data_IF_589610793457
#
_entry.id   IF_589610793457
#
_cell.length_a   1.000
_cell.length_b   1.000
_cell.length_c   1.000
_cell.angle_alpha   90.00
_cell.angle_beta   90.00
_cell.angle_gamma   90.00
#
_symmetry.space_group_name_H-M   'P 1'
#
loop_
_entity.id
_entity.type
_entity.pdbx_description
1 polymer ?
#
# COMPACT_ATOMS: atom_id res chain seq x y z
N UNK A 1 -38.55 -7.08 -52.98
CA UNK A 1 -37.56 -6.84 -52.88
C UNK A 1 -37.69 -8.44 -51.80
N UNK A 2 -36.94 -9.21 -51.59
CA UNK A 2 -35.14 -9.54 -52.14
C UNK A 2 -34.41 -10.31 -51.62
N UNK A 3 -34.82 -11.67 -51.50
CA UNK A 3 -33.84 -12.75 -51.26
C UNK A 3 -32.22 -12.87 -51.01
N UNK A 4 -32.02 -11.82 -52.01
CA UNK A 4 -30.38 -11.22 -52.00
C UNK A 4 -30.27 -10.24 -50.60
N UNK A 5 -31.44 -9.49 -50.49
CA UNK A 5 -31.14 -8.27 -49.38
C UNK A 5 -31.13 -9.26 -47.93
N UNK A 6 -31.96 -10.34 -47.61
CA UNK A 6 -31.68 -11.65 -46.62
C UNK A 6 -29.74 -12.06 -46.52
N UNK A 7 -29.63 -12.58 -47.59
CA UNK A 7 -28.15 -13.17 -47.71
C UNK A 7 -27.43 -12.10 -47.80
N UNK A 8 -27.59 -11.10 -47.79
CA UNK A 8 -26.41 -9.72 -47.20
C UNK A 8 -27.03 -9.27 -45.88
N UNK A 9 -27.93 -9.93 -45.51
CA UNK A 9 -27.99 -9.42 -44.06
C UNK A 9 -27.75 -10.05 -43.20
N UNK A 10 -27.72 -11.99 -43.53
CA UNK A 10 -26.92 -13.09 -42.77
C UNK A 10 -25.20 -13.06 -42.69
N UNK A 11 -24.79 -12.30 -44.62
CA UNK A 11 -23.34 -12.36 -44.07
C UNK A 11 -22.90 -10.63 -43.51
N UNK A 12 -23.52 -9.95 -43.37
CA UNK A 12 -22.88 -9.05 -42.43
C UNK A 12 -22.90 -9.20 -41.11
N UNK A 13 -24.47 -9.93 -40.62
CA UNK A 13 -24.06 -10.62 -39.26
C UNK A 13 -23.12 -11.43 -39.02
N UNK A 14 -22.68 -12.24 -39.65
CA UNK A 14 -21.40 -13.68 -39.71
C UNK A 14 -20.05 -12.85 -39.59
N UNK A 15 -20.01 -11.24 -40.54
CA UNK A 15 -18.90 -10.94 -40.29
C UNK A 15 -18.95 -9.81 -39.38
N UNK A 16 -19.66 -9.32 -38.90
CA UNK A 16 -19.76 -8.96 -37.26
C UNK A 16 -19.30 -9.89 -36.15
N UNK A 17 -19.93 -11.09 -35.94
CA UNK A 17 -19.87 -12.13 -35.46
C UNK A 17 -18.11 -12.42 -35.11
N UNK A 18 -17.53 -12.58 -36.92
CA UNK A 18 -16.35 -12.94 -36.38
C UNK A 18 -15.32 -11.51 -36.36
N UNK A 19 -15.76 -10.34 -36.58
CA UNK A 19 -15.20 -8.86 -35.83
C UNK A 19 -14.99 -9.38 -34.41
N UNK A 20 -16.25 -9.48 -33.90
CA UNK A 20 -16.50 -9.59 -32.26
C UNK A 20 -15.24 -10.93 -31.33
N UNK A 21 -15.70 -12.01 -32.11
CA UNK A 21 -14.40 -12.89 -31.79
C UNK A 21 -12.71 -12.67 -31.86
N UNK A 22 -12.50 -11.68 -32.86
CA UNK A 22 -11.36 -11.28 -32.68
C UNK A 22 -11.18 -10.21 -31.84
N UNK A 23 -11.75 -9.71 -31.19
CA UNK A 23 -11.76 -8.41 -29.89
C UNK A 23 -11.60 -9.44 -28.39
N UNK A 24 -10.16 -9.93 -28.71
CA UNK A 24 -9.21 -10.42 -27.32
C UNK A 24 -9.36 -8.97 -26.25
N UNK A 25 -10.36 -9.73 -25.44
CA UNK A 25 -10.84 -9.21 -24.47
C UNK A 25 -9.43 -9.14 -23.39
N UNK A 26 -8.40 -8.58 -23.39
CA UNK A 26 -7.68 -8.75 -22.30
C UNK A 26 -7.72 -8.82 -20.86
N UNK A 27 -8.20 -9.68 -20.53
CA UNK A 27 -8.29 -9.94 -19.01
C UNK A 27 -7.99 -8.20 -18.42
N UNK A 28 -9.12 -7.35 -17.51
CA UNK A 28 -8.91 -6.78 -16.59
C UNK A 28 -7.72 -7.19 -15.66
N UNK A 29 -8.12 -8.60 -15.22
CA UNK A 29 -6.89 -9.44 -14.53
C UNK A 29 -5.32 -9.36 -14.73
N UNK A 30 -5.51 -9.31 -16.22
CA UNK A 30 -3.87 -9.17 -16.93
C UNK A 30 -2.99 -7.46 -16.72
N UNK A 31 -4.15 -6.77 -16.70
CA UNK A 31 -3.92 -5.32 -17.08
C UNK A 31 -3.22 -5.04 -15.12
N UNK A 32 -4.03 -5.17 -14.31
CA UNK A 32 -3.89 -5.60 -12.53
C UNK A 32 -2.53 -6.36 -12.50
N UNK A 33 -2.67 -7.28 -12.95
CA UNK A 33 -1.30 -8.15 -12.80
C UNK A 33 0.02 -7.41 -13.20
N UNK A 34 0.30 -6.96 -13.93
CA UNK A 34 1.29 -5.89 -14.57
C UNK A 34 1.51 -4.52 -13.90
N UNK A 35 0.07 -3.99 -13.41
CA UNK A 35 0.27 -2.94 -12.81
C UNK A 35 0.70 -3.49 -11.28
N UNK A 36 0.38 -4.72 -10.37
CA UNK A 36 0.69 -4.96 -9.48
C UNK A 36 1.96 -5.34 -9.09
N UNK A 37 2.97 -5.87 -10.31
CA UNK A 37 4.18 -6.34 -10.64
C UNK A 37 5.14 -5.26 -10.85
N UNK A 38 4.73 -3.81 -11.42
CA UNK A 38 5.25 -2.84 -11.89
C UNK A 38 5.24 -2.04 -10.89
N UNK A 39 4.42 -1.90 -9.33
CA UNK A 39 4.42 -1.87 -8.35
C UNK A 39 5.85 -2.28 -7.18
N UNK A 40 5.74 -3.52 -7.56
CA UNK A 40 6.80 -4.36 -6.98
C UNK A 40 8.20 -4.18 -7.59
N UNK A 41 7.85 -3.74 -8.67
CA UNK A 41 9.47 -3.63 -9.52
C UNK A 41 10.17 -2.45 -9.45
N UNK A 42 9.54 -1.41 -8.69
CA UNK A 42 10.14 0.16 -8.22
C UNK A 42 11.07 -0.47 -6.91
N UNK A 43 11.96 -0.95 -6.79
CA UNK A 43 13.03 -0.41 -5.81
C UNK A 43 12.83 -0.79 -4.50
N UNK A 44 13.27 -2.24 -3.76
CA UNK A 44 13.47 -2.02 -2.67
C UNK A 44 13.25 -1.06 -1.17
N UNK A 45 11.90 -0.46 -1.22
CA UNK A 45 11.57 0.82 -0.41
C UNK A 45 12.84 0.96 0.70
N UNK A 46 13.65 1.76 0.32
CA UNK A 46 14.72 1.85 1.15
C UNK A 46 14.00 1.78 3.21
N UNK A 47 14.13 0.75 3.61
CA UNK A 47 13.90 0.81 4.64
C UNK A 47 14.64 -0.09 6.22
N UNK A 48 15.79 0.56 5.42
CA UNK A 48 16.83 0.49 6.50
C UNK A 48 17.02 1.48 7.41
N UNK A 49 16.25 2.45 7.06
CA UNK A 49 15.57 3.32 7.68
C UNK A 49 14.85 2.77 9.15
N UNK A 50 14.17 2.11 8.70
CA UNK A 50 13.21 1.57 10.13
C UNK A 50 14.03 0.22 10.35
N UNK A 51 14.78 0.36 11.42
CA UNK A 51 14.52 -1.10 12.42
C UNK A 51 13.86 -0.73 13.10
N UNK A 52 12.84 -1.72 13.08
CA UNK A 52 11.72 -1.90 13.89
C UNK A 52 12.89 -3.04 15.28
N UNK A 53 12.30 -2.16 16.64
CA UNK A 53 13.04 -2.79 17.63
C UNK A 53 12.54 -3.93 18.01
N UNK A 54 12.85 -5.02 18.00
CA UNK A 54 12.55 -6.33 17.63
C UNK A 54 12.93 -6.46 19.17
N UNK A 55 13.85 -6.17 19.80
CA UNK A 55 14.70 -6.55 21.05
C UNK A 55 14.11 -5.83 22.46
N UNK A 56 13.29 -4.92 22.61
CA UNK A 56 12.47 -4.51 23.80
C UNK A 56 12.06 -5.52 24.31
N UNK A 57 12.73 -6.17 24.75
CA UNK A 57 12.15 -7.34 25.99
C UNK A 57 11.30 -6.20 27.03
N UNK A 58 10.10 -6.17 26.58
CA UNK A 58 8.99 -5.46 28.13
C UNK A 58 9.56 -5.77 29.36
N UNK A 59 10.02 -7.47 29.91
CA UNK A 59 10.20 -7.22 30.99
C UNK A 59 11.62 -6.93 31.74
N UNK A 60 12.56 -6.22 30.55
CA UNK A 60 13.95 -5.86 31.26
C UNK A 60 13.58 -3.95 31.36
N UNK A 61 11.98 -3.95 31.48
CA UNK A 61 11.84 -2.27 31.74
C UNK A 61 10.94 -2.39 33.48
N UNK A 62 10.71 -3.81 33.75
CA UNK A 62 10.83 -3.81 35.18
C UNK A 62 11.65 -3.39 36.23
N UNK A 63 12.71 -2.95 36.03
CA UNK A 63 13.94 -2.76 37.47
C UNK A 63 14.11 -0.90 36.28
N UNK A 64 13.57 -0.29 38.08
CA UNK A 64 14.16 1.03 37.74
C UNK A 64 14.30 1.95 36.34
N UNK A 65 13.24 1.89 35.61
CA UNK A 65 13.27 2.48 34.37
C UNK A 65 13.06 4.37 34.49
N UNK A 66 14.24 5.10 34.46
CA UNK A 66 14.05 6.53 34.58
C UNK A 66 13.14 6.89 33.85
N UNK A 67 11.76 7.19 34.04
CA UNK A 67 11.12 8.42 33.20
C UNK A 67 11.05 9.41 32.42
N UNK A 68 12.70 9.87 32.40
CA UNK A 68 12.69 11.19 31.74
C UNK A 68 13.63 10.25 30.55
N UNK A 69 14.89 9.63 30.85
CA UNK A 69 15.23 8.43 29.98
C UNK A 69 14.31 8.06 29.04
N UNK A 70 12.86 7.58 29.54
CA UNK A 70 11.71 7.45 28.13
C UNK A 70 11.27 8.29 27.61
N UNK A 71 11.08 9.70 27.94
CA UNK A 71 10.55 10.99 27.33
C UNK A 71 11.70 11.14 26.64
N UNK A 72 12.80 11.44 26.88
CA UNK A 72 14.10 12.01 25.96
C UNK A 72 14.21 11.23 24.77
N UNK A 73 13.74 10.18 24.55
CA UNK A 73 13.41 8.71 23.63
C UNK A 73 12.48 8.90 22.38
N UNK A 74 11.25 9.67 22.86
CA UNK A 74 10.22 9.77 22.22
C UNK A 74 10.43 11.74 21.84
N UNK A 75 11.33 12.24 22.02
CA UNK A 75 11.90 13.74 21.53
C UNK A 75 11.58 13.91 20.38
N UNK A 76 10.44 14.70 19.71
CA UNK A 76 10.61 15.10 17.99
C UNK A 76 11.42 16.36 17.62
N UNK A 77 12.63 16.16 17.37
CA UNK A 77 13.33 17.24 17.06
C UNK A 77 12.62 18.17 15.97
N UNK A 78 12.48 17.52 15.00
CA UNK A 78 11.57 18.79 13.82
C UNK A 78 11.10 17.78 12.95
N UNK A 79 10.05 18.19 12.42
CA UNK A 79 8.90 17.40 11.44
C UNK A 79 9.11 18.25 9.89
N UNK A 80 8.62 17.15 8.97
CA UNK A 80 9.34 17.79 7.57
C UNK A 80 8.03 19.43 7.47
N UNK A 81 8.57 20.32 6.82
CA UNK A 81 8.03 21.12 6.97
C UNK A 81 7.45 22.11 7.78
N UNK A 82 8.05 21.60 9.39
CA UNK A 82 7.49 22.46 10.32
C UNK A 82 8.28 23.82 10.13
N UNK A 83 7.46 25.00 10.84
CA UNK A 83 8.04 26.40 11.13
C UNK A 83 8.70 26.38 12.51
N UNK A 84 9.70 27.40 12.73
CA UNK A 84 10.20 27.38 13.89
C UNK A 84 9.00 27.26 14.79
N UNK A 85 9.72 26.79 15.89
CA UNK A 85 8.20 26.59 17.24
C UNK A 85 9.66 26.38 18.45
N UNK A 86 8.73 27.28 19.72
CA UNK A 86 9.44 26.98 20.66
C UNK A 86 9.06 26.23 21.94
N UNK A 87 9.03 24.99 21.32
CA UNK A 87 8.01 23.85 22.42
C UNK A 87 8.68 23.27 22.10
N UNK A 88 9.39 21.83 23.19
CA UNK A 88 9.14 20.82 22.56
C UNK A 88 8.22 19.94 22.56
N UNK A 89 8.54 19.09 21.21
CA UNK A 89 6.84 17.79 20.81
C UNK A 89 7.63 16.53 21.27
N UNK A 90 6.74 15.14 21.43
CA UNK A 90 7.19 14.34 22.11
C UNK A 90 6.24 13.26 21.20
N UNK A 91 6.77 11.99 20.71
CA UNK A 91 5.81 11.12 19.70
C UNK A 91 5.78 10.04 20.36
N UNK A 92 4.86 9.16 20.56
CA UNK A 92 5.40 7.34 21.26
C UNK A 92 4.08 6.38 21.70
N UNK A 93 4.40 5.73 22.05
CA UNK A 93 3.22 4.88 22.08
C UNK A 93 2.94 4.30 23.73
N UNK A 94 1.44 4.82 24.12
CA UNK A 94 1.98 4.03 25.38
C UNK A 94 0.62 3.03 25.91
N UNK A 95 1.40 2.00 26.40
CA UNK A 95 0.81 0.74 26.53
C UNK A 95 -0.59 1.16 28.09
N UNK A 96 -1.40 1.00 27.97
CA UNK A 96 -2.92 0.87 28.75
C UNK A 96 -2.89 -0.44 29.06
N UNK A 97 -3.19 -1.33 28.35
CA UNK A 97 -2.91 -2.51 28.85
C UNK A 97 -1.89 -3.57 27.94
N UNK A 98 -1.38 -4.14 28.72
CA UNK A 98 0.28 -5.30 28.49
C UNK A 98 -0.02 -6.52 28.35
N UNK A 99 -1.03 -6.93 28.71
CA UNK A 99 -2.12 -8.65 28.26
C UNK A 99 -2.38 -8.20 27.01
N UNK A 100 -2.83 -7.30 26.71
CA UNK A 100 -3.59 -7.20 25.18
C UNK A 100 -2.83 -6.75 24.35
N UNK A 101 -1.63 -6.22 24.33
CA UNK A 101 -0.38 -5.96 24.07
C UNK A 101 -0.25 -4.42 23.30
N UNK A 102 -1.90 -3.38 24.22
CA UNK A 102 -1.64 -2.24 23.49
C UNK A 102 -2.76 -1.22 25.02
#
# INVERSE_FOLDING_TARGET
MGKGQAYSVVASVLMLVYLSSQIECSNQVHALSRLYMSKRGVGSMDTSHFKAVKDLKPSSLRGNVNQEELRKRDLIRRLPGQPPVDFDQYGGYVTVDESAGR
#
